data_IF_983105115718
#
_entry.id   IF_983105115718
#
_cell.length_a   1.000
_cell.length_b   1.000
_cell.length_c   1.000
_cell.angle_alpha   90.00
_cell.angle_beta   90.00
_cell.angle_gamma   90.00
#
_symmetry.space_group_name_H-M   'P 1'
#
loop_
_entity.id
_entity.type
_entity.pdbx_description
1 polymer ?
#
# COMPACT_ATOMS: atom_id res chain seq x y z
N UNK A 1 7.47 -13.59 -5.55
CA UNK A 1 7.43 -13.33 -3.78
C UNK A 1 6.69 -12.32 -4.37
N UNK A 2 5.23 -12.25 -3.42
CA UNK A 2 4.55 -11.75 -2.56
C UNK A 2 4.82 -11.38 -0.76
N UNK A 3 4.87 -10.03 -0.65
CA UNK A 3 4.74 -9.79 0.83
C UNK A 3 3.09 -9.19 0.74
N UNK A 4 3.13 -9.11 1.75
CA UNK A 4 1.35 -8.20 2.17
C UNK A 4 1.08 -7.65 3.68
N UNK A 5 1.37 -6.88 4.13
CA UNK A 5 0.66 -6.04 5.25
C UNK A 5 -0.33 -5.50 5.63
N UNK A 6 -1.03 -6.28 6.27
CA UNK A 6 -1.99 -5.55 7.02
C UNK A 6 -2.12 -5.92 8.62
N UNK A 7 -0.81 -4.97 9.21
CA UNK A 7 -0.65 -5.06 10.33
C UNK A 7 -0.92 -3.50 11.21
N UNK A 8 -1.01 -2.77 10.43
CA UNK A 8 -1.11 -1.50 10.80
C UNK A 8 -2.24 -0.64 9.43
N UNK A 9 -2.67 0.45 9.85
CA UNK A 9 -3.75 1.11 9.74
C UNK A 9 -3.07 2.76 9.95
N UNK A 10 -1.74 2.96 10.03
CA UNK A 10 -0.99 4.22 10.29
C UNK A 10 0.14 4.05 9.18
N UNK A 11 -0.40 5.76 8.62
CA UNK A 11 0.54 6.11 7.29
C UNK A 11 2.01 5.91 7.13
N UNK A 12 2.39 6.53 8.61
CA UNK A 12 4.05 6.43 8.66
C UNK A 12 4.42 4.98 8.83
N UNK A 13 3.70 4.31 9.49
CA UNK A 13 4.06 2.42 9.28
C UNK A 13 4.13 1.96 8.16
N UNK A 14 3.15 2.27 7.80
CA UNK A 14 3.34 1.63 6.17
C UNK A 14 4.25 2.10 5.55
N UNK A 15 4.55 3.33 5.51
CA UNK A 15 5.70 3.91 4.57
C UNK A 15 7.40 3.55 5.28
N UNK A 16 7.18 2.71 6.77
CA UNK A 16 8.34 2.15 7.21
C UNK A 16 8.91 1.04 6.42
N UNK A 17 7.35 0.24 6.54
CA UNK A 17 7.30 -1.39 6.00
C UNK A 17 7.72 -1.26 4.46
N UNK A 18 7.45 -0.34 3.91
CA UNK A 18 7.92 -0.32 2.32
C UNK A 18 9.23 0.35 2.57
N UNK A 19 9.75 1.13 3.10
CA UNK A 19 10.94 1.36 3.08
C UNK A 19 11.93 0.26 3.52
N UNK A 20 11.74 -0.57 4.49
CA UNK A 20 12.50 -1.77 4.95
C UNK A 20 12.16 -2.78 4.21
N UNK A 21 11.73 -3.02 3.54
CA UNK A 21 11.05 -4.01 3.30
C UNK A 21 11.57 -4.49 1.60
N UNK A 22 11.83 -3.21 0.62
CA UNK A 22 11.48 -3.41 -0.73
C UNK A 22 13.14 -4.20 -1.23
N UNK A 23 13.74 -4.16 -0.04
CA UNK A 23 15.35 -4.87 -0.72
C UNK A 23 15.36 -6.09 -0.73
N UNK A 24 14.27 -6.79 -0.02
CA UNK A 24 13.81 -8.40 0.36
C UNK A 24 13.31 -8.82 -0.98
N UNK A 25 12.34 -7.93 -1.52
CA UNK A 25 11.65 -8.56 -2.76
C UNK A 25 12.28 -8.58 -3.89
N UNK A 26 11.92 -9.91 -4.45
CA UNK A 26 12.40 -10.32 -5.55
C UNK A 26 12.28 -9.33 -7.10
N UNK A 27 12.87 -9.51 -7.91
CA UNK A 27 12.85 -8.69 -9.28
C UNK A 27 11.22 -9.47 -9.60
N UNK A 28 10.12 -8.22 -10.00
CA UNK A 28 8.75 -8.94 -10.34
C UNK A 28 8.04 -9.51 -9.26
N UNK A 29 8.56 -9.27 -8.05
CA UNK A 29 7.61 -9.34 -6.58
C UNK A 29 7.09 -8.02 -6.20
N UNK A 30 6.39 -8.31 -5.82
CA UNK A 30 4.84 -7.58 -5.22
C UNK A 30 4.94 -7.48 -3.77
N UNK A 31 4.43 -6.05 -3.82
CA UNK A 31 4.28 -5.68 -2.06
C UNK A 31 2.91 -5.15 -1.94
N UNK A 32 2.22 -5.56 -0.96
CA UNK A 32 0.52 -5.35 -0.83
C UNK A 32 0.86 -4.89 0.52
N UNK A 33 0.06 -3.35 0.38
CA UNK A 33 -0.14 -2.43 1.85
C UNK A 33 -1.94 -2.19 1.95
N UNK A 34 -2.26 -3.13 2.83
CA UNK A 34 -3.96 -3.04 3.13
C UNK A 34 -4.43 -2.11 4.05
N UNK A 35 -5.34 -2.10 4.40
CA UNK A 35 -6.02 -1.07 4.85
C UNK A 35 -5.62 0.18 4.97
N UNK A 36 -5.68 0.85 3.70
CA UNK A 36 -5.68 2.37 3.46
C UNK A 36 -6.65 2.65 3.45
N UNK A 37 -7.60 3.79 3.98
CA UNK A 37 -9.00 4.35 3.26
C UNK A 37 -9.28 5.26 2.94
N UNK A 38 -10.28 5.32 2.32
CA UNK A 38 -9.92 6.36 0.70
C UNK A 38 -10.53 7.75 1.65
N UNK A 39 -11.10 7.49 2.94
CA UNK A 39 -11.47 9.09 3.41
C UNK A 39 -11.08 9.57 4.78
N UNK A 40 -9.97 8.51 5.11
CA UNK A 40 -9.20 9.07 6.29
C UNK A 40 -8.09 9.89 6.07
N UNK A 41 -8.28 10.99 6.94
CA UNK A 41 -6.75 11.66 7.00
C UNK A 41 -5.78 11.15 7.50
N UNK A 42 -4.33 11.53 6.32
CA UNK A 42 -3.41 10.75 5.97
C UNK A 42 -3.37 9.75 5.44
N UNK A 43 -4.46 9.42 4.51
CA UNK A 43 -4.34 8.42 4.06
C UNK A 43 -4.21 8.38 2.19
N UNK A 44 -4.05 10.15 1.96
CA UNK A 44 -4.30 10.57 0.82
C UNK A 44 -3.22 10.18 -0.01
N UNK A 45 -3.41 9.34 -1.20
CA UNK A 45 -2.26 8.92 -2.09
C UNK A 45 -1.80 9.72 -2.62
N UNK A 46 -1.42 11.19 -2.54
CA UNK A 46 -0.55 11.86 -2.99
C UNK A 46 0.46 12.12 -1.58
N UNK A 47 0.36 11.56 -0.41
CA UNK A 47 1.06 11.82 0.66
C UNK A 47 2.15 10.42 0.45
N UNK A 48 1.17 8.84 0.07
CA UNK A 48 2.28 7.95 0.05
C UNK A 48 3.23 7.91 -1.42
N UNK A 49 2.56 8.75 -2.54
CA UNK A 49 3.48 9.13 -3.92
C UNK A 49 4.61 9.99 -3.23
N UNK A 50 4.42 10.89 -2.61
CA UNK A 50 5.23 12.04 -2.49
C UNK A 50 6.72 11.42 -1.50
N UNK A 51 6.23 10.16 -0.09
CA UNK A 51 6.95 9.47 0.50
C UNK A 51 7.98 8.78 0.34
N UNK A 52 7.02 7.94 -1.50
CA UNK A 52 7.97 6.82 -2.04
C UNK A 52 8.43 7.54 -3.13
N UNK A 53 8.71 8.88 -3.90
CA UNK A 53 9.64 9.43 -4.99
C UNK A 53 10.92 8.66 -5.37
N UNK A 54 11.38 8.46 -3.93
CA UNK A 54 12.82 8.35 -4.62
C UNK A 54 13.10 6.73 -4.88
N UNK A 55 12.03 5.87 -4.92
CA UNK A 55 11.80 4.25 -4.59
C UNK A 55 10.85 4.16 -5.89
N UNK A 56 10.42 5.24 -7.21
CA UNK A 56 9.82 5.61 -8.23
C UNK A 56 10.94 4.57 -9.00
N UNK A 57 12.20 4.84 -9.15
CA UNK A 57 13.02 3.59 -9.61
C UNK A 57 13.29 2.18 -9.57
N UNK A 58 12.80 2.01 -8.08
CA UNK A 58 12.84 0.44 -7.80
C UNK A 58 11.82 -0.01 -8.07
N UNK A 59 10.76 0.16 -8.00
CA UNK A 59 9.26 -0.52 -8.61
C UNK A 59 9.02 -0.33 -9.96
N UNK A 60 8.15 -1.30 -10.88
CA UNK A 60 7.92 -0.37 -12.46
C UNK A 60 6.54 -0.15 -12.00
N UNK A 61 5.96 -0.44 -11.02
CA UNK A 61 4.19 -0.10 -10.14
C UNK A 61 4.03 0.12 -9.10
N UNK A 62 3.85 1.35 -9.09
CA UNK A 62 2.74 2.22 -7.75
C UNK A 62 1.54 2.37 -7.70
N UNK A 63 0.66 1.53 -7.73
CA UNK A 63 -0.62 2.29 -7.40
C UNK A 63 -1.43 1.73 -6.55
N UNK A 64 -2.58 2.41 -6.49
CA UNK A 64 -3.80 2.21 -5.50
C UNK A 64 -5.31 1.45 -6.52
N UNK A 65 -5.37 0.29 -5.87
CA UNK A 65 -6.59 -0.25 -6.60
C UNK A 65 -7.93 -0.23 -5.10
N UNK A 66 -9.19 0.04 -5.50
CA UNK A 66 -9.81 0.50 -4.48
C UNK A 66 -10.47 -1.23 -4.81
N UNK A 67 -10.39 -1.29 -3.15
CA UNK A 67 -11.39 -2.91 -3.02
C UNK A 67 -13.35 -2.30 -2.42
N UNK A 68 -13.53 -3.12 -3.27
CA UNK A 68 -15.46 -3.85 -3.08
C UNK A 68 -15.88 -4.81 -2.34
N UNK A 69 -16.53 -4.93 -1.32
CA UNK A 69 -16.96 -5.95 -0.49
C UNK A 69 -18.15 -6.83 -0.94
N UNK A 70 -17.95 -8.03 -1.12
CA UNK A 70 -19.75 -8.17 -1.57
C UNK A 70 -20.72 -8.43 -0.13
N UNK A 71 -20.15 -7.92 0.89
CA UNK A 71 -20.75 -7.89 1.75
C UNK A 71 -20.57 -6.88 2.94
N UNK A 72 -21.67 -6.73 3.89
CA UNK A 72 -21.02 -5.27 4.53
C UNK A 72 -20.94 -5.41 5.88
N UNK A 73 -20.23 -6.52 6.14
CA UNK A 73 -20.11 -6.82 8.03
C UNK A 73 -19.40 -5.67 8.75
N UNK A 74 -18.17 -4.93 8.28
CA UNK A 74 -17.55 -3.56 9.22
C UNK A 74 -17.87 -2.28 8.18
N UNK A 75 -17.21 -1.81 9.21
CA UNK A 75 -17.63 0.02 8.91
C UNK A 75 -16.63 0.41 8.01
N UNK A 76 -15.32 -0.38 7.59
CA UNK A 76 -14.34 -0.16 7.05
C UNK A 76 -14.44 -0.70 5.43
N UNK A 77 -15.20 -1.31 4.91
CA UNK A 77 -15.46 -2.20 3.94
C UNK A 77 -15.50 -1.34 2.69
N UNK A 78 -16.33 -0.20 3.06
CA UNK A 78 -16.12 0.41 1.89
C UNK A 78 -15.57 1.53 1.72
N UNK A 79 -14.38 1.87 2.38
CA UNK A 79 -13.37 2.78 2.17
C UNK A 79 -12.14 2.19 2.45
N UNK A 80 -12.21 1.10 1.78
CA UNK A 80 -11.09 0.35 1.84
C UNK A 80 -10.13 0.90 0.29
N UNK A 81 -8.95 0.62 -0.02
CA UNK A 81 -7.94 0.26 -0.97
C UNK A 81 -6.81 -0.33 -0.57
N UNK A 82 -6.04 -0.75 -1.32
CA UNK A 82 -4.56 -1.09 -1.43
C UNK A 82 -3.56 -0.60 -2.23
N UNK A 83 -2.41 -0.41 -2.05
CA UNK A 83 -0.98 0.16 -2.31
C UNK A 83 -0.83 -1.32 -2.90
N UNK A 84 -0.56 -1.36 -4.14
CA UNK A 84 0.37 -2.70 -5.02
C UNK A 84 1.24 -2.03 -5.50
N UNK A 85 2.77 -2.46 -5.20
CA UNK A 85 4.11 -2.36 -5.43
C UNK A 85 4.78 -3.13 -6.34
N UNK A 86 5.45 -2.77 -7.26
CA UNK A 86 5.58 -4.41 -8.46
C UNK A 86 7.15 -4.14 -8.46
N UNK A 87 8.25 -4.78 -7.85
CA UNK A 87 9.25 -4.61 -7.89
C UNK A 87 10.09 -4.62 -9.35
N UNK A 88 10.63 -4.11 -9.97
CA UNK A 88 11.82 -4.37 -10.75
C UNK A 88 12.51 -5.40 -11.08
#
# INVERSE_FOLDING_TARGET
DIIIDDSTHEFNHQINIIKNTYRYIKSGGYLVIEDIYRFKKGHEESKYYKKLKHLRKIFSKIVFIETTHANNFTASWKCEKILLLIKK
#
